data_IF_165912832261
#
_entry.id   IF_165912832261
#
_cell.length_a   1.000
_cell.length_b   1.000
_cell.length_c   1.000
_cell.angle_alpha   90.00
_cell.angle_beta   90.00
_cell.angle_gamma   90.00
#
_symmetry.space_group_name_H-M   'P 1'
#
loop_
_entity.id
_entity.type
_entity.pdbx_description
1 polymer ?
#
# COMPACT_ATOMS: atom_id res chain seq x y z
N UNK A 1 4.82 25.39 -1.39
CA UNK A 1 4.04 26.39 -1.42
C UNK A 1 3.98 27.06 -0.01
N UNK A 2 3.61 28.54 0.03
CA UNK A 2 3.72 29.25 1.23
C UNK A 2 2.95 28.32 2.88
N UNK A 3 1.56 27.42 1.94
CA UNK A 3 1.05 26.95 3.15
C UNK A 3 2.17 25.56 3.18
N UNK A 4 3.28 25.24 2.92
CA UNK A 4 3.75 24.38 2.99
C UNK A 4 3.23 22.91 2.06
N UNK A 5 2.21 23.11 1.09
CA UNK A 5 2.14 22.05 0.48
C UNK A 5 3.24 21.90 -0.56
N UNK A 6 3.32 20.61 -0.78
CA UNK A 6 4.48 19.84 -1.64
C UNK A 6 3.88 19.66 -3.05
N UNK A 7 4.38 20.16 -3.89
CA UNK A 7 3.76 19.56 -5.31
C UNK A 7 4.40 19.08 -6.51
N UNK A 8 3.49 18.09 -7.48
CA UNK A 8 4.71 17.35 -8.43
C UNK A 8 4.11 17.17 -9.79
N UNK A 9 4.54 17.71 -10.75
CA UNK A 9 3.75 17.69 -11.99
C UNK A 9 4.72 17.02 -13.08
N UNK A 10 4.17 16.08 -13.69
CA UNK A 10 4.88 15.37 -14.60
C UNK A 10 4.13 15.81 -16.26
N UNK A 11 4.54 16.66 -17.08
CA UNK A 11 3.47 16.66 -17.77
C UNK A 11 3.52 15.47 -18.94
N UNK A 12 2.56 15.14 -19.76
CA UNK A 12 2.45 14.25 -20.76
C UNK A 12 1.62 14.38 -22.04
N UNK A 13 1.29 14.30 -23.21
CA UNK A 13 0.83 14.41 -24.23
C UNK A 13 -0.78 13.73 -24.37
N UNK A 14 -1.17 12.83 -23.46
CA UNK A 14 -2.38 12.19 -23.14
C UNK A 14 -3.09 13.33 -22.89
N UNK A 15 -4.68 13.20 -23.76
CA UNK A 15 -5.79 13.77 -23.39
C UNK A 15 -6.56 13.69 -21.87
N UNK A 16 -6.14 12.73 -21.18
CA UNK A 16 -6.16 12.28 -19.68
C UNK A 16 -5.36 13.00 -18.73
N UNK A 17 -5.87 13.57 -17.69
CA UNK A 17 -4.82 14.07 -16.66
C UNK A 17 -5.03 13.37 -15.35
N UNK A 18 -4.60 12.47 -14.98
CA UNK A 18 -4.57 12.01 -13.60
C UNK A 18 -3.86 12.90 -12.04
N UNK A 19 -5.17 13.26 -11.16
CA UNK A 19 -4.54 14.35 -9.85
C UNK A 19 -5.02 13.95 -8.86
N UNK A 20 -3.94 14.12 -7.90
CA UNK A 20 -4.68 13.87 -6.65
C UNK A 20 -3.91 14.80 -5.70
N UNK A 21 -4.62 14.33 -3.92
CA UNK A 21 -3.94 13.93 -3.41
C UNK A 21 -3.39 13.36 -2.60
N UNK A 22 -1.82 13.08 -1.83
CA UNK A 22 -1.77 12.01 -1.20
C UNK A 22 -1.54 12.51 0.48
N UNK A 23 -1.63 12.19 1.29
CA UNK A 23 -1.75 12.67 2.77
C UNK A 23 -0.79 11.64 3.63
N UNK A 24 0.13 12.10 4.62
CA UNK A 24 0.99 11.02 5.19
C UNK A 24 -0.12 10.99 6.53
N UNK A 25 -1.19 10.63 6.33
CA UNK A 25 -2.08 9.74 7.37
C UNK A 25 -2.70 8.47 7.03
N UNK A 26 -2.93 7.69 7.57
CA UNK A 26 -2.97 6.22 7.50
C UNK A 26 -3.24 5.35 8.63
N UNK A 27 -3.70 3.95 8.63
CA UNK A 27 -4.55 3.59 9.95
C UNK A 27 -3.19 3.51 11.03
N UNK A 28 -1.60 4.06 10.74
CA UNK A 28 -0.72 3.37 11.77
C UNK A 28 -0.62 4.84 12.11
N UNK A 29 -1.42 6.49 12.10
CA UNK A 29 -1.28 7.24 12.77
C UNK A 29 -2.36 7.84 13.91
N UNK A 30 -3.30 6.43 13.76
CA UNK A 30 -4.50 6.31 14.83
C UNK A 30 -4.17 6.29 16.23
N UNK A 31 -4.46 6.63 16.92
CA UNK A 31 -4.52 6.84 18.44
C UNK A 31 -5.32 5.63 19.19
N UNK A 32 -4.82 5.37 20.40
CA UNK A 32 -6.15 4.37 21.04
C UNK A 32 -7.46 4.67 20.85
N UNK A 33 -8.11 3.65 20.30
CA UNK A 33 -9.28 3.75 20.11
C UNK A 33 -10.23 4.76 19.06
N UNK A 34 -9.01 4.84 17.96
CA UNK A 34 -9.14 5.26 16.80
C UNK A 34 -9.28 4.43 15.77
N UNK A 35 -8.90 2.99 16.21
CA UNK A 35 -8.98 1.88 15.10
C UNK A 35 -9.94 1.64 14.04
N UNK A 36 -9.72 2.03 12.60
CA UNK A 36 -10.97 2.71 11.63
C UNK A 36 -10.69 3.55 11.39
N UNK A 37 -10.66 4.91 11.78
CA UNK A 37 -11.11 5.96 11.78
C UNK A 37 -10.44 6.65 10.35
N UNK A 38 -9.40 6.31 10.27
CA UNK A 38 -8.37 7.20 8.49
C UNK A 38 -9.69 6.73 7.68
N UNK A 39 -10.01 5.31 7.33
CA UNK A 39 -10.46 4.74 6.56
C UNK A 39 -11.63 5.28 6.73
N UNK A 40 -12.82 5.35 7.76
CA UNK A 40 -13.53 6.03 8.66
C UNK A 40 -13.98 7.67 7.51
N UNK A 41 -12.55 8.43 7.65
CA UNK A 41 -12.67 9.93 7.51
C UNK A 41 -12.58 9.85 5.95
N UNK A 42 -11.72 9.03 4.94
CA UNK A 42 -11.56 8.70 4.20
C UNK A 42 -13.47 8.79 3.00
N UNK A 43 -14.05 7.74 3.42
CA UNK A 43 -15.69 7.84 3.29
C UNK A 43 -16.45 8.64 3.38
N UNK A 44 -16.14 9.17 4.68
CA UNK A 44 -16.83 10.68 4.98
C UNK A 44 -16.31 12.03 4.36
N UNK A 45 -15.57 12.27 3.84
CA UNK A 45 -14.78 13.19 3.28
C UNK A 45 -15.67 13.51 1.82
N UNK A 46 -16.48 12.21 1.03
CA UNK A 46 -17.25 12.86 -0.03
C UNK A 46 -18.51 12.61 0.90
N UNK A 47 -19.15 13.08 1.91
CA UNK A 47 -20.54 13.41 2.47
C UNK A 47 -20.40 15.21 2.22
N UNK A 48 -19.46 15.79 2.70
CA UNK A 48 -19.74 17.37 2.34
C UNK A 48 -18.57 17.88 2.84
N UNK A 49 -19.03 19.42 2.00
CA UNK A 49 -17.75 20.36 2.64
C UNK A 49 -18.99 21.75 3.28
N UNK A 50 -17.98 22.55 3.27
CA UNK A 50 -18.61 23.69 3.83
C UNK A 50 -19.28 24.54 2.28
N UNK A 51 -18.97 24.28 1.38
CA UNK A 51 -18.83 24.81 -0.16
C UNK A 51 -20.62 23.75 -0.43
N UNK A 52 -19.81 22.30 -0.90
CA UNK A 52 -20.69 21.34 -1.78
C UNK A 52 -20.99 20.46 -0.88
N UNK A 53 -22.70 20.00 -0.96
CA UNK A 53 -23.33 18.94 -0.43
C UNK A 53 -22.72 17.79 -1.27
N UNK A 54 -22.88 16.44 -0.39
CA UNK A 54 -22.56 14.72 -1.10
C UNK A 54 -22.83 14.83 -2.25
N UNK A 55 -23.94 14.97 -2.98
CA UNK A 55 -24.54 14.91 -4.80
C UNK A 55 -23.78 15.74 -5.39
N UNK A 56 -23.52 16.88 -5.11
CA UNK A 56 -22.63 17.76 -5.59
C UNK A 56 -21.01 17.67 -6.05
N UNK A 57 -20.67 16.79 -4.52
CA UNK A 57 -19.17 16.45 -4.89
C UNK A 57 -19.09 15.27 -5.98
N UNK A 58 -20.28 13.86 -5.58
CA UNK A 58 -20.23 12.99 -6.53
C UNK A 58 -20.43 12.88 -8.50
N UNK A 59 -21.04 14.27 -8.41
CA UNK A 59 -21.43 14.57 -9.81
C UNK A 59 -20.82 15.43 -10.70
N UNK A 60 -19.89 15.91 -9.64
CA UNK A 60 -18.88 17.20 -10.34
C UNK A 60 -17.88 16.68 -10.85
N UNK A 61 -17.25 15.50 -10.90
CA UNK A 61 -16.41 15.36 -12.13
C UNK A 61 -17.32 13.86 -13.05
N UNK A 62 -17.97 13.42 -12.57
CA UNK A 62 -18.99 12.22 -13.34
C UNK A 62 -19.67 12.72 -14.56
N UNK A 63 -20.21 13.90 -14.27
CA UNK A 63 -21.15 14.77 -15.43
C UNK A 63 -20.04 15.24 -16.33
N UNK A 64 -18.92 15.05 -16.21
CA UNK A 64 -18.18 15.33 -17.10
C UNK A 64 -17.04 14.24 -17.88
N UNK A 65 -17.34 12.95 -17.14
CA UNK A 65 -16.75 11.48 -17.54
C UNK A 65 -15.45 11.45 -17.16
N UNK A 66 -15.40 12.17 -15.93
CA UNK A 66 -14.09 11.84 -15.09
C UNK A 66 -14.32 11.12 -14.22
N UNK A 67 -13.79 10.43 -13.55
CA UNK A 67 -13.57 9.43 -12.18
C UNK A 67 -12.91 9.90 -10.97
N UNK A 68 -13.60 10.08 -10.14
CA UNK A 68 -13.08 10.65 -8.34
C UNK A 68 -13.13 9.36 -7.24
N UNK A 69 -11.95 9.08 -6.76
CA UNK A 69 -11.58 7.87 -6.22
C UNK A 69 -10.61 8.14 -4.94
N UNK A 70 -10.74 7.40 -4.00
CA UNK A 70 -9.74 7.52 -2.69
C UNK A 70 -9.22 6.00 -2.53
N UNK A 71 -8.47 6.23 -1.48
CA UNK A 71 -7.92 4.77 -0.74
C UNK A 71 -7.03 4.55 0.25
N UNK A 72 -7.21 4.37 1.41
CA UNK A 72 -6.81 4.36 2.29
C UNK A 72 -5.44 3.18 2.95
N UNK A 73 -4.19 3.42 3.23
CA UNK A 73 -2.99 2.29 3.49
C UNK A 73 -2.88 2.26 4.56
N UNK A 74 -1.71 2.01 5.38
CA UNK A 74 -1.43 1.40 6.98
C UNK A 74 -0.86 3.16 6.80
N UNK A 75 0.14 3.54 5.66
CA UNK A 75 1.09 5.30 5.98
C UNK A 75 0.41 6.04 5.36
N UNK A 76 -0.56 6.36 4.53
CA UNK A 76 -1.19 7.48 3.55
C UNK A 76 -2.85 7.03 3.40
N UNK A 77 -3.42 7.70 2.95
CA UNK A 77 -4.65 8.30 2.32
C UNK A 77 -4.80 8.92 1.10
N UNK A 78 -5.33 8.55 0.19
CA UNK A 78 -4.85 9.17 -1.27
C UNK A 78 -6.84 9.72 -1.59
N UNK A 79 -6.28 10.67 -2.55
CA UNK A 79 -8.11 11.51 -3.22
C UNK A 79 -7.35 11.75 -4.35
N UNK A 80 -7.70 11.53 -5.38
CA UNK A 80 -7.36 11.70 -6.55
C UNK A 80 -8.77 11.12 -8.03
N UNK A 81 -8.29 12.25 -8.93
CA UNK A 81 -9.01 11.64 -10.36
C UNK A 81 -8.37 11.67 -11.88
N UNK A 82 -9.42 11.29 -12.38
CA UNK A 82 -8.91 11.11 -14.00
C UNK A 82 -9.86 11.54 -14.38
N UNK A 83 -9.38 12.73 -15.15
CA UNK A 83 -10.27 14.13 -15.99
C UNK A 83 -9.97 14.23 -17.37
N UNK A 84 -10.58 14.62 -18.38
CA UNK A 84 -10.13 15.30 -19.47
C UNK A 84 -8.87 16.98 -19.14
N UNK A 85 -8.20 16.52 -19.99
CA UNK A 85 -7.45 17.85 -19.83
C UNK A 85 -7.86 19.11 -19.55
N UNK A 86 -9.10 19.62 -20.17
CA UNK A 86 -9.81 20.55 -20.15
C UNK A 86 -10.46 20.71 -19.09
N UNK A 87 -10.71 19.76 -17.99
CA UNK A 87 -11.60 19.93 -17.09
C UNK A 87 -10.98 19.63 -15.51
N UNK A 88 -9.51 19.96 -15.88
CA UNK A 88 -8.11 19.78 -14.74
C UNK A 88 -8.07 20.69 -13.69
N UNK A 89 -8.92 22.12 -13.96
CA UNK A 89 -9.03 22.95 -12.86
C UNK A 89 -10.14 22.79 -12.10
N UNK A 90 -11.26 22.16 -12.77
CA UNK A 90 -12.69 21.56 -11.92
C UNK A 90 -11.93 20.70 -10.79
N UNK A 91 -11.57 19.36 -10.79
CA UNK A 91 -10.66 18.23 -10.61
C UNK A 91 -9.91 18.99 -9.62
N UNK A 92 -8.93 20.28 -9.81
CA UNK A 92 -8.22 20.84 -8.34
C UNK A 92 -9.42 21.60 -7.21
N UNK A 93 -10.06 22.22 -7.86
CA UNK A 93 -10.98 23.11 -7.38
C UNK A 93 -11.74 21.42 -5.95
N UNK A 94 -12.58 20.80 -6.82
CA UNK A 94 -13.05 19.69 -6.00
C UNK A 94 -12.15 19.01 -4.94
N UNK A 95 -11.21 18.21 -5.55
CA UNK A 95 -10.20 17.72 -4.79
C UNK A 95 -9.31 18.43 -3.59
N UNK A 96 -9.10 20.10 -3.44
CA UNK A 96 -8.71 20.76 -2.94
C UNK A 96 -10.23 21.17 -1.24
N UNK A 97 -10.62 20.87 -1.93
CA UNK A 97 -11.97 21.07 -0.91
C UNK A 97 -12.70 20.26 -0.45
N UNK A 98 -12.64 19.14 -0.75
CA UNK A 98 -13.19 17.57 0.26
C UNK A 98 -11.77 17.16 0.81
N UNK A 99 -10.82 17.48 0.33
CA UNK A 99 -9.68 17.06 1.35
C UNK A 99 -9.35 18.03 2.38
N UNK A 100 -9.37 19.42 2.21
CA UNK A 100 -9.45 20.21 3.46
C UNK A 100 -10.29 20.90 3.81
N UNK A 101 -11.58 21.01 3.53
CA UNK A 101 -12.91 21.68 3.96
C UNK A 101 -13.69 20.51 4.02
N UNK A 102 -13.80 19.03 4.48
CA UNK A 102 -14.70 18.57 4.61
C UNK A 102 -15.28 18.76 5.96
N UNK A 103 -16.74 18.59 6.14
CA UNK A 103 -17.13 18.78 7.29
C UNK A 103 -17.72 17.85 8.16
N UNK A 104 -18.10 16.52 7.78
CA UNK A 104 -18.04 15.32 8.50
C UNK A 104 -19.45 15.59 8.71
N UNK A 105 -20.50 15.30 8.28
CA UNK A 105 -21.90 15.86 8.68
C UNK A 105 -22.52 14.66 9.49
N UNK A 106 -22.83 14.92 10.44
CA UNK A 106 -23.82 13.84 11.48
C UNK A 106 -24.53 13.11 10.92
N UNK A 107 -25.00 13.84 10.28
CA UNK A 107 -26.39 13.29 9.26
C UNK A 107 -26.27 12.07 8.06
N UNK A 108 -24.87 12.28 8.02
CA UNK A 108 -24.86 11.03 7.04
C UNK A 108 -23.88 9.94 7.44
N UNK A 109 -23.33 10.31 8.74
CA UNK A 109 -22.76 9.83 9.36
C UNK A 109 -23.67 7.87 9.85
N UNK A 110 -24.70 7.83 10.20
CA UNK A 110 -25.71 6.35 10.93
C UNK A 110 -25.27 6.00 9.18
N UNK A 111 -25.79 6.72 7.92
CA UNK A 111 -25.47 5.89 6.82
C UNK A 111 -24.67 4.82 6.09
N UNK A 112 -22.97 5.52 6.66
CA UNK A 112 -22.25 5.45 6.06
C UNK A 112 -21.46 4.54 6.62
N UNK A 113 -21.52 4.63 8.60
CA UNK A 113 -21.27 3.59 9.13
C UNK A 113 -21.84 2.27 8.82
N UNK A 114 -23.29 2.41 8.30
CA UNK A 114 -23.75 0.53 7.71
C UNK A 114 -22.67 0.67 6.49
N UNK A 115 -22.59 0.93 5.53
CA UNK A 115 -21.56 0.93 4.63
C UNK A 115 -20.28 0.50 4.64
N UNK A 116 -19.52 1.04 6.04
CA UNK A 116 -18.52 0.67 6.11
C UNK A 116 -18.71 -0.83 6.82
N UNK A 117 -19.81 -0.84 7.76
CA UNK A 117 -19.85 -2.27 8.39
C UNK A 117 -20.06 -3.22 7.61
N UNK A 118 -20.78 -3.32 6.13
CA UNK A 118 -21.26 -4.46 5.35
C UNK A 118 -19.74 -4.05 4.41
N UNK A 119 -18.85 -3.42 4.10
CA UNK A 119 -17.55 -3.73 3.86
C UNK A 119 -16.86 -4.31 4.74
N UNK A 120 -16.65 -4.24 6.27
CA UNK A 120 -16.28 -4.95 7.14
C UNK A 120 -16.63 -6.32 7.08
N UNK A 121 -17.48 -6.88 6.89
CA UNK A 121 -18.11 -7.88 6.77
C UNK A 121 -17.90 -8.94 5.55
N UNK A 122 -18.02 -8.14 4.40
CA UNK A 122 -17.91 -8.83 3.08
C UNK A 122 -16.38 -8.94 3.09
N UNK A 123 -15.37 -8.22 3.71
CA UNK A 123 -14.04 -8.79 3.34
C UNK A 123 -13.55 -9.87 4.78
N UNK A 124 -14.34 -9.88 6.12
CA UNK A 124 -14.15 -11.29 6.42
C UNK A 124 -14.81 -12.42 5.78
N UNK A 125 -15.62 -12.49 5.09
CA UNK A 125 -15.63 -13.33 4.44
C UNK A 125 -14.88 -13.67 2.92
N UNK A 126 -14.22 -13.08 2.55
CA UNK A 126 -13.10 -13.24 1.77
C UNK A 126 -11.76 -13.78 2.38
N UNK A 127 -11.48 -14.61 2.78
CA UNK A 127 -10.20 -15.60 3.63
C UNK A 127 -8.73 -15.32 2.51
N UNK A 128 -9.38 -15.58 1.38
CA UNK A 128 -8.02 -14.97 0.83
C UNK A 128 -7.65 -13.49 0.76
N UNK A 129 -8.49 -12.21 0.94
CA UNK A 129 -8.21 -11.14 1.49
C UNK A 129 -7.47 -10.43 2.85
N UNK A 130 -8.56 -10.94 3.57
CA UNK A 130 -8.31 -10.94 5.16
C UNK A 130 -7.13 -12.14 5.89
N UNK A 131 -6.35 -12.84 5.05
CA UNK A 131 -4.97 -13.26 5.34
C UNK A 131 -4.02 -12.51 5.58
N UNK A 132 -3.98 -11.42 4.50
CA UNK A 132 -3.17 -10.40 4.47
C UNK A 132 -3.40 -9.98 5.92
N UNK A 133 -3.99 -8.93 5.79
CA UNK A 133 -4.30 -8.12 7.72
C UNK A 133 -4.11 -9.04 8.20
N UNK A 134 -4.80 -9.78 8.42
CA UNK A 134 -4.26 -10.89 9.89
C UNK A 134 -3.17 -11.10 10.01
N UNK A 135 -2.07 -11.76 8.58
CA UNK A 135 -0.38 -11.79 9.36
C UNK A 135 -0.09 -10.50 9.27
N UNK A 136 -0.43 -9.36 8.56
CA UNK A 136 0.75 -8.54 9.17
C UNK A 136 0.28 -8.03 10.37
N UNK A 137 -0.86 -8.04 10.85
CA UNK A 137 -1.42 -8.21 12.56
C UNK A 137 -0.71 -8.81 13.33
N UNK A 138 -0.28 -10.28 12.91
CA UNK A 138 0.39 -10.81 14.12
C UNK A 138 1.84 -10.51 13.52
N UNK A 139 2.58 -10.01 12.51
CA UNK A 139 3.92 -9.96 12.45
C UNK A 139 4.12 -8.29 13.48
N UNK A 140 3.41 -7.49 13.10
CA UNK A 140 3.60 -6.20 13.64
C UNK A 140 2.41 -6.16 14.99
N UNK A 141 2.14 -7.42 15.92
CA UNK A 141 1.86 -6.95 16.98
C UNK A 141 2.05 -6.10 17.75
N UNK A 142 1.53 -5.29 18.43
CA UNK A 142 2.15 -4.18 19.28
C UNK A 142 2.49 -3.05 19.02
N UNK A 143 2.85 -2.73 17.55
CA UNK A 143 3.01 -1.86 16.49
C UNK A 143 1.79 -1.25 15.85
N UNK A 144 2.10 0.18 15.54
CA UNK A 144 1.01 0.90 14.94
C UNK A 144 0.21 0.38 13.80
N UNK A 145 1.61 -0.65 12.97
CA UNK A 145 1.32 -1.27 11.79
C UNK A 145 0.32 -2.62 11.71
N UNK A 146 -0.13 -3.06 13.17
CA UNK A 146 -0.50 -4.36 13.54
C UNK A 146 -1.93 -4.61 13.60
N UNK A 147 -2.91 -3.63 13.26
CA UNK A 147 -4.65 -3.24 13.15
C UNK A 147 -5.25 -3.06 11.96
N UNK A 148 -6.38 -3.54 11.70
CA UNK A 148 -7.12 -3.81 10.58
C UNK A 148 -6.98 -2.04 10.26
N UNK A 149 -6.93 -1.38 8.76
CA UNK A 149 -7.43 -0.31 7.98
C UNK A 149 -8.66 -0.31 8.49
N UNK A 150 -9.72 -1.56 8.45
CA UNK A 150 -11.19 -0.65 8.57
C UNK A 150 -12.00 -0.73 9.66
N UNK A 151 -10.95 -1.28 10.47
CA UNK A 151 -11.22 -1.21 11.82
C UNK A 151 -12.03 -2.32 12.69
N UNK A 152 -12.88 -2.28 13.16
CA UNK A 152 -13.93 -3.48 13.68
C UNK A 152 -15.35 -2.15 13.75
N UNK A 153 -16.77 -3.23 13.33
CA UNK A 153 -17.70 -2.65 13.80
C UNK A 153 -18.00 -1.98 14.52
N UNK A 154 -17.75 -2.78 15.94
CA UNK A 154 -18.29 -1.52 17.21
C UNK A 154 -17.45 -0.62 17.45
N UNK A 155 -15.51 -0.14 16.46
CA UNK A 155 -15.11 0.86 16.95
C UNK A 155 -16.08 1.99 15.98
N UNK A 156 -16.28 1.15 14.44
CA UNK A 156 -17.23 2.51 13.92
C UNK A 156 -17.96 3.08 13.14
N UNK A 157 -19.45 2.12 14.72
CA UNK A 157 -20.28 2.63 15.28
C UNK A 157 -20.42 3.69 16.12
N UNK A 158 -18.81 3.57 16.66
CA UNK A 158 -18.93 5.01 17.51
C UNK A 158 -18.44 6.15 17.18
N UNK A 159 -17.61 6.16 16.08
CA UNK A 159 -17.62 7.38 15.82
C UNK A 159 -18.64 8.56 15.10
N UNK A 160 -17.57 9.66 15.45
CA UNK A 160 -18.61 10.98 15.68
C UNK A 160 -18.06 12.07 14.74
N UNK A 161 -18.97 12.91 14.47
CA UNK A 161 -18.41 14.42 13.74
C UNK A 161 -16.62 15.00 14.45
N UNK A 162 -16.67 14.89 15.18
CA UNK A 162 -15.77 15.39 16.16
C UNK A 162 -14.45 14.47 16.51
N UNK A 163 -15.12 13.15 16.22
CA UNK A 163 -13.35 11.91 16.10
C UNK A 163 -12.79 12.41 14.64
N UNK A 164 -13.63 12.90 13.67
CA UNK A 164 -13.08 13.05 12.47
C UNK A 164 -12.62 14.01 12.05
N UNK A 165 -13.52 15.34 12.68
CA UNK A 165 -12.56 16.88 12.59
C UNK A 165 -11.12 16.81 13.99
N UNK A 166 -11.11 15.95 14.63
CA UNK A 166 -9.81 15.36 15.60
C UNK A 166 -8.76 15.04 14.82
N UNK A 167 -9.19 14.03 14.24
CA UNK A 167 -8.28 12.81 13.44
C UNK A 167 -7.87 14.37 11.95
N UNK A 168 -8.41 14.70 11.45
CA UNK A 168 -8.53 15.44 10.10
C UNK A 168 -7.98 16.70 10.51
N UNK A 169 -7.78 17.06 11.13
CA UNK A 169 -7.76 18.34 11.76
C UNK A 169 -5.72 18.35 12.36
N UNK A 170 -5.49 17.52 12.57
CA UNK A 170 -4.18 17.05 13.22
C UNK A 170 -3.32 16.78 12.09
N UNK A 171 -3.85 15.92 11.22
CA UNK A 171 -3.81 15.12 9.94
C UNK A 171 -3.44 15.28 8.24
N UNK A 172 -4.59 15.90 8.23
CA UNK A 172 -4.67 16.70 6.67
C UNK A 172 -4.48 18.40 6.74
N UNK A 173 -3.29 18.29 6.60
CA UNK A 173 -2.74 19.60 6.66
C UNK A 173 -2.15 19.70 5.38
N UNK A 174 -1.65 20.97 4.70
CA UNK A 174 -0.92 21.40 3.84
C UNK A 174 0.42 20.67 3.59
N UNK A 175 1.05 20.90 4.50
CA UNK A 175 2.44 20.19 4.78
C UNK A 175 2.71 18.76 5.07
N UNK A 176 1.70 18.04 5.39
CA UNK A 176 1.17 16.89 5.45
C UNK A 176 1.29 16.16 4.60
N UNK A 177 0.52 16.82 3.13
CA UNK A 177 0.12 16.63 2.10
C UNK A 177 1.03 16.91 0.98
N UNK A 178 1.30 15.81 -0.22
CA UNK A 178 1.36 16.15 -1.34
C UNK A 178 0.49 16.28 -2.69
N UNK A 179 0.57 17.05 -3.59
CA UNK A 179 -0.73 17.73 -4.68
C UNK A 179 0.13 16.76 -6.01
N UNK A 180 0.21 15.53 -6.44
CA UNK A 180 0.14 14.95 -7.60
C UNK A 180 -0.88 15.04 -9.25
N UNK A 181 0.55 15.66 -9.87
CA UNK A 181 -0.61 15.59 -11.12
C UNK A 181 0.69 14.81 -12.25
N UNK A 182 0.04 14.19 -13.14
CA UNK A 182 0.31 13.20 -14.69
C UNK A 182 -0.75 13.48 -15.47
N UNK A 183 0.04 14.30 -16.21
CA UNK A 183 -0.40 14.58 -17.71
C UNK A 183 -0.71 16.48 -17.81
N UNK A 184 -1.45 16.66 -18.53
CA UNK A 184 -1.56 18.44 -19.17
C UNK A 184 -0.42 19.28 -19.38
N UNK A 185 -0.06 20.30 -20.19
CA UNK A 185 0.52 20.58 -19.70
C UNK A 185 1.50 21.54 -18.66
N UNK A 186 0.73 22.12 -17.71
CA UNK A 186 1.08 22.71 -16.69
C UNK A 186 0.06 22.86 -15.44
N UNK A 187 0.98 22.97 -14.64
CA UNK A 187 0.23 22.75 -13.47
C UNK A 187 -0.73 24.16 -12.88
N UNK A 188 -1.83 23.84 -12.82
CA UNK A 188 -2.93 24.99 -12.27
C UNK A 188 -2.61 25.57 -10.96
N UNK A 189 -3.25 26.61 -11.11
CA UNK A 189 -3.08 27.33 -9.69
C UNK A 189 -4.28 26.24 -8.30
N UNK A 190 -3.57 25.99 -7.52
CA UNK A 190 -4.02 25.26 -6.50
C UNK A 190 -4.59 26.35 -5.46
N UNK A 191 -6.11 26.43 -5.05
CA UNK A 191 -6.80 27.24 -4.33
C UNK A 191 -6.86 26.98 -3.03
N UNK A 192 -5.34 26.59 -2.32
CA UNK A 192 -5.22 26.54 -0.84
C UNK A 192 -5.14 28.01 -0.21
N UNK A 193 -5.96 28.23 0.46
CA UNK A 193 -5.92 29.90 1.11
C UNK A 193 -4.98 30.12 1.94
N UNK A 194 -4.48 31.41 1.94
CA UNK A 194 -2.78 32.10 2.37
C UNK A 194 -3.10 31.95 3.85
N UNK A 195 -4.07 31.82 4.40
CA UNK A 195 -4.23 32.21 5.74
C UNK A 195 -3.68 30.82 6.94
N UNK A 196 -3.29 29.55 6.53
CA UNK A 196 -2.24 28.80 6.67
C UNK A 196 -0.88 28.87 7.07
N UNK A 197 -0.69 29.44 7.96
CA UNK A 197 1.13 29.44 8.44
C UNK A 197 1.45 27.67 7.98
N UNK A 198 2.50 27.62 6.98
CA UNK A 198 3.19 26.24 7.16
C UNK A 198 3.51 25.92 8.59
N UNK A 199 2.48 24.95 9.06
CA UNK A 199 2.99 23.84 10.02
C UNK A 199 4.34 23.21 9.66
N UNK A 200 5.17 22.93 10.72
CA UNK A 200 6.30 21.85 10.38
C UNK A 200 5.32 20.29 9.99
N UNK A 201 6.01 19.71 8.97
CA UNK A 201 5.94 18.83 8.69
C UNK A 201 5.77 17.65 9.46
N UNK A 202 5.09 16.62 9.76
CA UNK A 202 4.70 15.67 10.95
C UNK A 202 6.15 14.87 10.71
N UNK A 203 7.34 14.48 11.52
CA UNK A 203 8.16 13.76 11.40
C UNK A 203 7.67 12.34 12.51
N UNK A 204 7.35 11.13 11.36
CA UNK A 204 7.07 10.28 11.95
C UNK A 204 7.99 9.58 12.85
N UNK A 205 8.09 9.23 13.94
CA UNK A 205 9.16 9.09 15.00
C UNK A 205 9.25 7.19 14.48
N UNK A 206 10.75 7.06 14.13
CA UNK A 206 10.83 5.39 14.04
C UNK A 206 10.66 4.79 15.02
N UNK A 207 9.67 3.57 15.20
CA UNK A 207 9.58 3.07 16.11
C UNK A 207 10.82 1.97 16.19
N UNK A 208 11.80 1.74 17.30
CA UNK A 208 12.53 0.65 17.23
C UNK A 208 12.54 -0.76 16.77
N UNK A 209 12.46 -1.01 15.78
CA UNK A 209 11.91 -2.61 15.26
C UNK A 209 12.47 -4.16 15.75
N UNK A 210 13.44 -3.96 16.78
CA UNK A 210 13.89 -4.26 17.17
C UNK A 210 13.32 -5.70 18.61
N UNK A 211 12.27 -4.60 18.82
CA UNK A 211 11.24 -5.16 20.10
C UNK A 211 10.10 -5.62 20.01
N UNK A 212 9.80 -5.22 18.65
CA UNK A 212 8.16 -4.87 18.69
C UNK A 212 7.64 -6.44 17.37
N UNK A 213 8.18 -7.18 16.93
CA UNK A 213 8.35 -8.40 16.13
C UNK A 213 7.41 -9.34 17.26
N UNK A 214 6.60 -10.53 16.50
CA UNK A 214 5.89 -11.43 17.24
C UNK A 214 6.83 -12.41 16.84
N UNK A 215 7.39 -13.21 18.30
CA UNK A 215 8.08 -14.29 18.08
C UNK A 215 7.60 -15.10 16.84
N UNK A 216 8.56 -15.59 15.64
CA UNK A 216 8.24 -16.78 14.90
C UNK A 216 7.34 -17.82 15.31
N UNK A 217 6.32 -18.16 14.05
CA UNK A 217 5.61 -19.24 14.75
C UNK A 217 4.35 -19.94 13.66
N UNK A 218 3.93 -20.80 14.12
CA UNK A 218 2.53 -21.04 13.32
C UNK A 218 1.37 -21.15 14.08
N UNK A 219 0.29 -19.96 13.27
CA UNK A 219 -0.92 -20.02 13.54
C UNK A 219 -1.74 -20.34 12.83
N UNK A 220 -2.70 -21.38 13.50
CA UNK A 220 -4.11 -21.99 12.51
C UNK A 220 -5.19 -21.56 13.03
N UNK A 221 -6.18 -20.98 12.25
CA UNK A 221 -7.61 -20.53 12.35
C UNK A 221 -8.40 -21.33 11.74
N UNK A 222 -9.18 -21.68 12.21
CA UNK A 222 -10.77 -22.30 11.42
C UNK A 222 -11.14 -21.07 11.23
N UNK A 223 -11.40 -21.24 9.66
CA UNK A 223 -12.25 -19.91 8.98
C UNK A 223 -13.12 -21.00 8.05
N UNK A 224 -13.90 -22.38 8.74
CA UNK A 224 -14.59 -23.10 7.23
C UNK A 224 -14.37 -22.96 6.15
N UNK A 225 -13.00 -22.70 6.11
CA UNK A 225 -12.70 -22.43 4.50
C UNK A 225 -12.87 -23.55 3.52
N UNK A 226 -13.23 -23.81 2.45
CA UNK A 226 -13.27 -25.26 1.52
C UNK A 226 -12.12 -25.56 1.10
N UNK A 227 -10.75 -24.44 0.70
CA UNK A 227 -9.57 -24.64 0.37
C UNK A 227 -8.81 -24.19 1.99
N UNK A 228 -7.72 -24.65 1.63
CA UNK A 228 -6.45 -23.49 2.78
C UNK A 228 -5.58 -22.60 2.44
N UNK A 229 -5.82 -21.52 2.95
CA UNK A 229 -5.44 -20.71 2.90
C UNK A 229 -3.75 -20.64 4.05
N UNK A 230 -2.63 -20.05 3.37
CA UNK A 230 -1.20 -19.91 3.93
C UNK A 230 -0.56 -19.05 3.61
N UNK A 231 -0.51 -18.25 4.48
CA UNK A 231 0.28 -16.96 4.54
C UNK A 231 1.77 -17.46 5.14
N UNK A 232 2.95 -17.39 4.74
CA UNK A 232 4.26 -17.29 5.67
C UNK A 232 5.31 -15.79 4.82
N UNK A 233 5.79 -15.37 5.85
CA UNK A 233 6.79 -14.30 5.94
C UNK A 233 8.08 -13.80 7.03
N UNK A 234 8.22 -12.54 7.09
CA UNK A 234 9.12 -11.89 7.89
C UNK A 234 9.35 -10.47 7.94
N UNK A 235 9.41 -10.13 8.74
CA UNK A 235 9.82 -8.82 8.39
C UNK A 235 10.81 -8.08 7.69
N UNK A 236 11.00 -7.17 7.05
CA UNK A 236 11.98 -6.69 6.09
C UNK A 236 12.51 -5.39 6.14
N UNK A 237 12.84 -4.84 4.99
CA UNK A 237 13.42 -3.50 5.29
C UNK A 237 12.66 -2.21 4.60
N UNK A 238 12.70 -1.12 5.85
CA UNK A 238 12.36 -0.22 5.75
C UNK A 238 12.44 1.02 4.45
N UNK A 239 12.02 2.11 4.62
CA UNK A 239 12.53 2.96 3.12
C UNK A 239 13.93 3.84 3.17
N UNK A 240 14.54 3.51 4.53
CA UNK A 240 16.03 4.03 4.40
C UNK A 240 16.71 4.35 3.62
N UNK A 241 17.01 5.36 3.11
CA UNK A 241 18.20 5.51 2.29
C UNK A 241 19.72 4.15 2.13
N UNK A 242 19.86 3.97 3.94
CA UNK A 242 20.71 3.38 4.18
C UNK A 242 20.76 1.88 3.77
N UNK A 243 19.28 1.50 3.61
CA UNK A 243 18.91 0.08 3.11
C UNK A 243 18.65 -0.11 1.56
N UNK A 244 18.56 0.94 1.01
CA UNK A 244 18.54 0.55 -0.93
C UNK A 244 19.09 0.09 -1.20
N UNK A 245 19.98 -1.10 -1.13
CA UNK A 245 20.77 -1.72 -1.66
C UNK A 245 20.10 -3.29 -1.05
N UNK A 246 19.85 -3.39 -0.26
CA UNK A 246 18.88 -4.13 0.65
C UNK A 246 17.68 -4.50 -0.23
N UNK A 247 16.73 -3.69 -0.22
CA UNK A 247 15.27 -3.31 -0.80
C UNK A 247 15.72 -3.87 -2.29
N UNK A 248 16.25 -3.13 -3.21
CA UNK A 248 16.68 -3.59 -4.60
C UNK A 248 16.47 -4.95 -4.43
N UNK A 249 18.12 -5.58 -3.59
CA UNK A 249 17.89 -7.03 -3.73
C UNK A 249 16.93 -8.08 -2.92
N UNK A 250 16.18 -7.59 -2.21
CA UNK A 250 14.89 -8.19 -1.87
C UNK A 250 13.73 -8.14 -3.09
N UNK A 251 13.96 -6.98 -3.80
CA UNK A 251 12.65 -6.73 -4.74
C UNK A 251 12.90 -7.56 -6.03
N UNK A 252 14.22 -7.83 -6.39
CA UNK A 252 14.80 -8.87 -7.53
C UNK A 252 14.17 -10.36 -7.07
N UNK A 253 14.67 -10.47 -5.90
CA UNK A 253 14.63 -11.53 -4.95
C UNK A 253 13.20 -12.24 -5.07
N UNK A 254 12.16 -10.67 -4.84
CA UNK A 254 10.65 -11.47 -4.36
C UNK A 254 10.36 -12.03 -5.40
N UNK A 255 10.96 -11.05 -6.96
CA UNK A 255 10.04 -11.47 -8.16
C UNK A 255 10.72 -12.50 -8.74
N UNK A 256 11.86 -13.42 -8.56
CA UNK A 256 12.42 -14.89 -8.83
C UNK A 256 11.40 -15.46 -8.05
N UNK A 257 11.19 -15.57 -6.62
CA UNK A 257 10.77 -16.76 -5.93
C UNK A 257 9.36 -16.58 -6.36
N UNK A 258 8.07 -15.72 -6.54
CA UNK A 258 6.67 -15.39 -6.57
C UNK A 258 6.35 -14.34 -6.96
N UNK A 259 7.13 -13.73 -7.92
CA UNK A 259 6.37 -12.44 -8.68
C UNK A 259 5.36 -12.85 -9.79
N UNK A 260 5.08 -12.15 -10.39
CA UNK A 260 3.92 -11.78 -11.40
C UNK A 260 4.35 -13.13 -12.72
N UNK A 261 5.25 -13.26 -12.94
CA UNK A 261 5.81 -14.30 -13.85
C UNK A 261 5.36 -16.15 -13.58
N UNK A 262 5.12 -16.59 -14.71
CA UNK A 262 4.31 -17.51 -14.57
C UNK A 262 5.97 -18.81 -14.34
N UNK A 263 6.64 -18.38 -15.09
CA UNK A 263 8.36 -18.98 -14.60
C UNK A 263 8.95 -18.38 -13.13
N UNK A 264 8.00 -17.71 -12.13
CA UNK A 264 8.44 -17.38 -11.01
C UNK A 264 8.95 -18.82 -9.95
N UNK A 265 9.80 -19.26 -9.07
CA UNK A 265 10.04 -20.47 -8.41
C UNK A 265 9.34 -21.19 -8.07
N UNK A 266 8.41 -20.77 -6.98
CA UNK A 266 6.89 -21.01 -6.52
C UNK A 266 6.12 -21.59 -7.16
N UNK A 267 5.73 -20.73 -8.41
CA UNK A 267 4.51 -21.52 -9.47
C UNK A 267 5.08 -22.58 -10.48
N UNK A 268 6.62 -22.87 -10.86
CA UNK A 268 7.15 -23.89 -11.20
C UNK A 268 6.82 -24.85 -10.13
N UNK A 269 7.37 -24.81 -9.25
CA UNK A 269 7.65 -25.66 -8.63
C UNK A 269 6.30 -26.13 -7.43
N UNK A 270 5.40 -25.54 -7.38
CA UNK A 270 3.80 -26.33 -6.65
C UNK A 270 3.09 -26.44 -7.80
N UNK A 271 2.91 -25.24 -8.78
CA UNK A 271 1.31 -25.14 -9.63
C UNK A 271 1.79 -26.20 -10.67
N UNK A 272 3.16 -25.69 -11.87
CA UNK A 272 3.34 -26.46 -12.60
C UNK A 272 3.89 -27.66 -12.64
N UNK A 273 4.60 -28.07 -11.93
CA UNK A 273 5.07 -29.47 -11.80
C UNK A 273 4.25 -30.17 -10.57
N UNK A 274 3.61 -29.79 -10.10
CA UNK A 274 3.47 -30.72 -8.97
C UNK A 274 1.21 -30.51 -9.23
N UNK A 275 0.77 -29.50 -9.59
CA UNK A 275 -0.38 -29.32 -9.14
C UNK A 275 -1.28 -28.95 -7.75
N UNK A 276 -0.52 -28.72 -7.27
CA UNK A 276 -0.62 -28.37 -5.34
C UNK A 276 -1.37 -27.15 -5.09
N UNK A 277 -0.99 -26.09 -5.83
CA UNK A 277 -1.92 -25.16 -5.76
C UNK A 277 -2.51 -24.00 -6.57
N UNK A 278 -3.27 -23.26 -6.48
CA UNK A 278 -4.38 -22.85 -7.28
C UNK A 278 -3.79 -21.47 -7.78
N UNK A 279 -3.12 -20.73 -6.62
CA UNK A 279 -2.88 -19.78 -6.54
C UNK A 279 -1.41 -19.60 -5.63
N UNK A 280 -0.12 -19.33 -6.02
CA UNK A 280 0.94 -18.77 -4.94
C UNK A 280 1.50 -17.42 -5.84
N UNK A 281 1.77 -16.91 -4.57
CA UNK A 281 2.68 -15.41 -5.29
C UNK A 281 3.58 -14.93 -3.91
N UNK A 282 3.99 -13.82 -3.82
CA UNK A 282 5.25 -13.56 -2.60
C UNK A 282 5.54 -11.87 -3.13
N UNK A 283 5.00 -10.93 -2.04
CA UNK A 283 4.96 -9.37 -1.95
C UNK A 283 5.78 -9.30 -1.26
N UNK A 284 6.32 -7.96 -1.54
CA UNK A 284 6.66 -7.02 0.20
C UNK A 284 6.58 -5.64 -0.18
N UNK A 285 6.30 -5.51 1.28
CA UNK A 285 5.64 -4.21 1.23
C UNK A 285 6.52 -3.01 2.16
N UNK A 286 6.94 -1.98 1.48
CA UNK A 286 8.34 -1.07 2.57
C UNK A 286 7.55 -0.22 3.42
N UNK A 287 8.06 -0.17 4.77
CA UNK A 287 6.94 1.07 5.46
C UNK A 287 7.95 2.00 5.61
N UNK A 288 7.85 3.42 6.63
CA UNK A 288 9.02 4.20 6.54
C UNK A 288 9.97 3.57 7.64
N UNK A 289 9.96 3.16 8.32
CA UNK A 289 10.76 2.38 9.49
C UNK A 289 11.16 0.79 9.17
N UNK A 290 9.98 0.31 8.15
CA UNK A 290 10.16 -1.22 8.46
C UNK A 290 9.50 -1.61 6.92
N UNK A 291 9.45 -2.92 7.10
CA UNK A 291 8.84 -3.81 5.83
C UNK A 291 8.28 -4.86 6.36
N UNK A 292 7.61 -6.02 5.34
CA UNK A 292 7.05 -7.00 5.50
C UNK A 292 7.53 -7.55 4.14
N UNK A 293 8.29 -8.50 4.07
CA UNK A 293 7.41 -9.77 3.00
C UNK A 293 7.34 -11.45 3.46
N UNK A 294 6.50 -11.44 2.01
CA UNK A 294 5.45 -12.99 2.74
C UNK A 294 5.35 -13.41 1.49
N UNK A 295 4.63 -14.44 1.15
CA UNK A 295 4.57 -15.69 0.42
C UNK A 295 2.59 -15.96 0.82
N UNK A 296 1.85 -16.19 -0.40
CA UNK A 296 0.33 -16.56 -0.15
C UNK A 296 0.54 -17.77 -1.26
N UNK A 297 -0.40 -18.72 -0.35
CA UNK A 297 -0.69 -19.65 -1.50
C UNK A 297 -1.88 -20.02 -1.12
N UNK A 298 -2.85 -20.85 -1.96
CA UNK A 298 -3.94 -21.59 -2.06
C UNK A 298 -4.25 -22.79 -2.46
N UNK A 299 -4.38 -24.05 -1.36
CA UNK A 299 -3.90 -25.23 -1.75
C UNK A 299 -5.31 -26.24 -1.05
N UNK A 300 -5.17 -27.50 -1.53
CA UNK A 300 -6.14 -28.22 -0.60
C UNK A 300 -5.16 -28.53 0.97
N UNK A 301 -6.33 -28.40 1.73
CA UNK A 301 -6.25 -28.73 3.72
C UNK A 301 -5.38 -29.66 3.68
N UNK A 302 -5.00 -31.33 3.25
CA UNK A 302 -4.21 -32.26 2.98
C UNK A 302 -2.49 -31.73 2.62
N UNK A 303 -2.66 -30.83 1.68
CA UNK A 303 -1.64 -30.63 0.79
C UNK A 303 -0.75 -29.80 1.90
N UNK A 304 -1.14 -29.15 2.61
CA UNK A 304 -0.44 -27.85 3.48
C UNK A 304 1.10 -28.06 3.98
N UNK A 305 1.03 -29.51 4.63
CA UNK A 305 2.57 -29.47 5.02
C UNK A 305 3.49 -29.76 3.85
N UNK A 306 3.06 -30.38 2.80
CA UNK A 306 3.78 -30.60 1.53
C UNK A 306 4.24 -29.36 1.02
N UNK A 307 3.15 -28.29 0.89
CA UNK A 307 3.45 -27.28 0.32
C UNK A 307 4.37 -26.28 0.83
N UNK A 308 4.62 -25.89 2.24
CA UNK A 308 5.08 -25.70 3.10
C UNK A 308 6.52 -26.27 3.11
N UNK A 309 7.03 -27.25 2.96
CA UNK A 309 8.31 -27.96 3.08
C UNK A 309 8.97 -27.72 1.74
N UNK A 310 8.21 -27.60 0.67
CA UNK A 310 8.35 -27.29 -0.81
C UNK A 310 8.72 -25.81 -0.81
N UNK A 311 8.32 -25.06 -0.44
CA UNK A 311 8.51 -23.31 -0.25
C UNK A 311 9.61 -23.40 0.35
N UNK A 312 9.70 -24.11 1.78
CA UNK A 312 10.80 -24.09 2.51
C UNK A 312 12.43 -24.73 2.05
N UNK A 313 12.35 -24.99 1.47
CA UNK A 313 13.56 -25.94 0.15
C UNK A 313 13.87 -24.63 -0.98
N UNK A 314 12.40 -24.18 -1.17
CA UNK A 314 13.05 -23.10 -2.80
C UNK A 314 13.64 -22.16 -1.51
N UNK A 315 13.11 -21.69 -0.74
CA UNK A 315 14.15 -20.84 -0.08
C UNK A 315 15.27 -21.00 0.58
N UNK A 316 15.41 -22.23 1.06
CA UNK A 316 16.89 -22.82 1.46
C UNK A 316 17.92 -22.47 0.44
N UNK A 317 17.59 -22.69 -0.71
CA UNK A 317 18.10 -22.76 -2.35
C UNK A 317 19.12 -21.60 -2.01
N UNK A 318 18.30 -20.29 -2.16
CA UNK A 318 19.13 -18.80 -2.65
C UNK A 318 19.42 -18.45 -0.68
N UNK A 319 19.82 -19.17 0.25
CA UNK A 319 20.22 -18.72 1.21
C UNK A 319 21.48 -19.75 1.22
N UNK A 320 21.53 -21.34 0.87
CA UNK A 320 22.84 -21.59 0.67
C UNK A 320 23.78 -21.74 -0.51
N UNK A 321 22.67 -21.03 -1.87
CA UNK A 321 24.05 -21.13 -2.89
C UNK A 321 23.61 -19.92 -3.65
N UNK A 322 24.94 -18.80 -3.95
CA UNK A 322 24.84 -18.25 -4.82
C UNK A 322 23.91 -18.28 -6.22
N UNK A 323 23.15 -16.71 -6.77
CA UNK A 323 22.41 -17.04 -8.37
C UNK A 323 23.73 -17.33 -9.09
N UNK A 324 24.13 -18.40 -10.47
CA UNK A 324 24.45 -18.39 -11.07
C UNK A 324 24.08 -17.17 -11.84
N UNK A 325 25.47 -15.88 -12.56
CA UNK A 325 25.63 -14.94 -13.69
C UNK A 325 24.06 -15.07 -14.28
N UNK A 326 24.28 -16.15 -15.15
CA UNK A 326 22.96 -16.20 -16.03
C UNK A 326 22.00 -15.62 -15.47
N UNK A 327 21.71 -16.82 -14.67
CA UNK A 327 20.15 -16.47 -14.11
C UNK A 327 20.51 -14.98 -13.22
N UNK A 328 20.69 -14.38 -12.61
CA UNK A 328 20.77 -13.24 -12.03
C UNK A 328 20.58 -12.06 -13.10
N UNK A 329 21.43 -12.46 -14.71
CA UNK A 329 20.94 -11.65 -15.78
C UNK A 329 19.48 -12.05 -15.77
N UNK A 330 18.85 -12.72 -16.12
CA UNK A 330 17.59 -13.02 -16.68
C UNK A 330 16.94 -12.31 -15.94
N UNK A 331 16.92 -12.87 -14.37
CA UNK A 331 15.90 -12.40 -13.95
C UNK A 331 15.89 -10.30 -13.37
N UNK A 332 17.16 -9.53 -13.71
CA UNK A 332 17.45 -8.33 -13.71
C UNK A 332 16.81 -7.64 -15.52
N UNK A 333 17.12 -8.39 -16.29
CA UNK A 333 16.30 -8.39 -17.71
C UNK A 333 14.56 -8.53 -17.61
N UNK A 334 14.12 -9.37 -16.62
CA UNK A 334 12.81 -9.80 -16.64
C UNK A 334 12.03 -8.58 -15.97
N UNK A 335 12.39 -8.53 -14.60
CA UNK A 335 12.51 -7.03 -13.86
C UNK A 335 12.43 -5.95 -14.50
N UNK A 336 13.38 -5.17 -15.19
CA UNK A 336 13.32 -4.29 -15.97
C UNK A 336 12.44 -4.61 -16.74
N UNK A 337 11.91 -4.90 -17.52
CA UNK A 337 10.65 -5.80 -18.55
C UNK A 337 9.83 -5.07 -18.18
N UNK A 338 9.25 -5.91 -16.75
CA UNK A 338 7.92 -5.59 -16.28
C UNK A 338 8.02 -4.12 -15.94
N UNK A 339 8.91 -3.71 -15.22
CA UNK A 339 8.91 -2.27 -14.75
C UNK A 339 8.07 -1.40 -15.83
N UNK A 340 9.10 -1.73 -17.23
CA UNK A 340 9.09 -0.53 -18.01
C UNK A 340 7.36 -0.76 -18.38
N UNK A 341 6.74 -1.92 -18.44
CA UNK A 341 5.18 -2.52 -18.64
C UNK A 341 4.56 -1.54 -17.88
N UNK A 342 5.24 -1.59 -16.99
CA UNK A 342 4.36 -1.07 -15.60
C UNK A 342 3.98 0.30 -15.83
N UNK A 343 4.92 0.89 -16.27
CA UNK A 343 5.10 2.33 -16.84
C UNK A 343 3.97 2.92 -17.90
N UNK A 344 3.36 1.95 -18.56
CA UNK A 344 1.90 2.16 -19.19
C UNK A 344 0.69 2.54 -18.59
N UNK A 345 0.68 2.02 -17.81
CA UNK A 345 -0.63 1.96 -16.58
C UNK A 345 -0.47 3.38 -16.05
N UNK A 346 -0.93 4.56 -16.91
CA UNK A 346 -0.82 5.94 -16.62
C UNK A 346 -1.05 6.04 -15.02
N UNK A 347 -2.56 5.19 -14.78
CA UNK A 347 -3.07 6.16 -13.34
C UNK A 347 -2.21 5.59 -12.48
N UNK A 348 -1.62 4.21 -12.17
CA UNK A 348 -0.39 3.35 -11.36
C UNK A 348 0.83 3.81 -10.95
N UNK A 349 1.16 4.93 -12.41
CA UNK A 349 2.42 5.82 -12.88
C UNK A 349 2.35 7.32 -11.47
N UNK A 350 0.81 7.95 -12.14
CA UNK A 350 0.64 8.81 -11.15
C UNK A 350 0.58 8.83 -9.94
N UNK A 351 -0.09 7.71 -9.48
CA UNK A 351 -0.08 7.44 -8.08
C UNK A 351 0.95 6.94 -7.08
N UNK A 352 1.92 6.43 -8.18
CA UNK A 352 3.48 6.09 -7.56
C UNK A 352 4.21 7.12 -7.67
N UNK A 353 4.12 7.95 -8.41
CA UNK A 353 4.79 9.51 -8.54
C UNK A 353 4.08 10.52 -7.26
N UNK A 354 3.55 10.88 -6.49
CA UNK A 354 2.91 11.23 -5.32
C UNK A 354 3.47 10.69 -4.69
N UNK A 355 3.19 8.99 -4.24
CA UNK A 355 3.49 8.04 -3.18
C UNK A 355 5.19 8.42 -3.14
N UNK A 356 5.94 8.56 -3.79
CA UNK A 356 7.53 8.65 -3.80
C UNK A 356 7.80 9.52 -3.72
N UNK A 357 7.26 10.80 -4.02
CA UNK A 357 7.14 12.72 -3.91
C UNK A 357 6.77 12.54 -2.05
N UNK A 358 5.59 11.61 -1.81
CA UNK A 358 5.46 12.16 -0.34
C UNK A 358 6.59 11.62 0.99
N UNK A 359 7.20 10.48 0.36
CA UNK A 359 7.60 10.08 1.27
C UNK A 359 9.57 10.16 1.10
N UNK A 360 10.33 10.59 0.07
CA UNK A 360 11.23 10.57 -0.58
C UNK A 360 11.39 11.72 -0.81
N UNK A 361 10.74 12.62 -0.95
CA UNK A 361 11.03 14.36 -1.79
C UNK A 361 11.59 14.28 -3.34
N UNK A 362 11.75 12.85 -3.84
CA UNK A 362 11.90 12.65 -5.16
C UNK A 362 10.94 12.43 -6.24
N UNK A 363 11.50 12.81 -7.10
CA UNK A 363 10.47 12.50 -8.99
C UNK A 363 10.67 10.59 -8.37
N UNK A 364 9.79 9.81 -8.91
CA UNK A 364 9.62 8.55 -9.79
C UNK A 364 10.47 8.47 -10.85
N UNK A 365 11.92 8.30 -10.77
CA UNK A 365 12.76 7.65 -11.73
C UNK A 365 13.47 6.08 -12.50
N UNK A 366 12.38 5.63 -13.40
CA UNK A 366 12.60 4.46 -13.48
C UNK A 366 13.97 3.86 -14.07
N UNK A 367 14.73 4.79 -14.83
CA UNK A 367 16.00 4.26 -15.25
C UNK A 367 16.89 4.39 -13.98
N UNK A 368 16.59 5.07 -12.77
CA UNK A 368 17.62 5.38 -12.10
C UNK A 368 17.07 3.75 -11.23
N UNK A 369 16.01 3.54 -11.08
CA UNK A 369 15.90 2.01 -10.44
C UNK A 369 15.97 1.29 -11.03
N UNK A 370 16.18 1.02 -12.51
CA UNK A 370 16.85 -0.23 -13.46
C UNK A 370 18.44 0.25 -12.60
N UNK A 371 18.51 1.05 -12.98
CA UNK A 371 20.37 1.07 -12.54
C UNK A 371 20.87 0.68 -11.65
N UNK A 372 20.04 0.74 -10.42
CA UNK A 372 19.76 0.38 -8.74
C UNK A 372 19.80 -1.85 -8.96
N UNK A 373 18.59 -1.89 -9.47
CA UNK A 373 18.58 -3.01 -10.12
C UNK A 373 19.97 -3.79 -10.76
N UNK A 374 20.85 -3.51 -12.04
CA UNK A 374 21.34 -3.55 -12.24
C UNK A 374 22.22 -3.90 -11.37
N UNK A 375 22.68 -2.67 -10.60
CA UNK A 375 24.06 -3.07 -9.27
C UNK A 375 23.88 -4.06 -8.36
N UNK A 376 22.49 -4.69 -8.25
CA UNK A 376 22.53 -5.68 -7.50
C UNK A 376 23.27 -7.38 -7.82
N UNK A 377 24.15 -7.87 -6.93
CA UNK A 377 24.81 -9.15 -6.88
C UNK A 377 24.26 -10.68 -6.31
N UNK A 378 25.02 -11.33 -7.10
CA UNK A 378 24.41 -12.66 -6.65
C UNK A 378 24.57 -13.00 -4.81
N UNK A 379 25.99 -12.19 -4.44
CA UNK A 379 26.49 -12.57 -3.08
C UNK A 379 25.33 -11.18 -2.38
N UNK A 380 24.45 -10.23 -2.73
CA UNK A 380 23.53 -9.39 -2.12
C UNK A 380 22.17 -10.59 -2.06
N UNK A 381 21.67 -11.00 -2.87
CA UNK A 381 21.05 -12.24 -3.22
C UNK A 381 20.92 -12.75 -2.20
N UNK A 382 22.02 -13.41 -1.91
CA UNK A 382 22.08 -14.60 -1.13
C UNK A 382 22.42 -13.72 0.69
N UNK A 383 23.20 -12.95 0.50
CA UNK A 383 22.80 -12.35 2.42
C UNK A 383 21.20 -11.73 2.76
N UNK A 384 20.49 -11.15 1.52
CA UNK A 384 19.21 -10.78 1.90
C UNK A 384 18.55 -11.75 1.95
N UNK A 385 18.36 -13.36 1.24
CA UNK A 385 17.93 -14.61 1.43
C UNK A 385 18.19 -15.04 3.04
N UNK A 386 19.10 -15.16 3.40
CA UNK A 386 19.87 -15.49 4.74
C UNK A 386 18.87 -14.27 5.69
N UNK A 387 18.94 -13.10 5.45
CA UNK A 387 18.33 -11.97 6.68
C UNK A 387 16.84 -12.68 6.30
N UNK A 388 16.03 -12.86 5.33
CA UNK A 388 15.02 -12.32 4.87
C UNK A 388 14.14 -13.91 5.65
N UNK A 389 14.63 -14.97 4.86
CA UNK A 389 14.23 -16.48 5.17
C UNK A 389 14.79 -17.32 6.15
N UNK A 390 15.59 -16.38 7.50
CA UNK A 390 15.75 -17.36 8.52
C UNK A 390 14.86 -17.52 9.52
N UNK A 391 14.54 -19.03 9.60
CA UNK A 391 13.63 -19.46 9.97
C UNK A 391 13.12 -19.43 11.08
N UNK A 392 13.98 -18.91 12.02
CA UNK A 392 13.83 -18.26 13.67
C UNK A 392 12.76 -17.45 13.32
N UNK A 393 12.70 -16.20 12.17
CA UNK A 393 12.12 -15.11 11.99
C UNK A 393 10.80 -15.44 11.37
N UNK A 394 10.42 -16.57 10.28
CA UNK A 394 9.35 -16.61 9.86
C UNK A 394 8.12 -17.14 10.71
N UNK A 395 6.87 -16.15 10.50
CA UNK A 395 5.70 -16.46 10.80
C UNK A 395 4.88 -17.10 9.79
N UNK A 396 3.99 -18.44 10.14
CA UNK A 396 3.05 -18.74 9.57
C UNK A 396 1.98 -18.49 9.72
N UNK A 397 1.00 -18.08 8.90
CA UNK A 397 -0.80 -18.59 9.10
C UNK A 397 -1.48 -19.57 8.88
N UNK A 398 -2.32 -19.99 8.43
CA UNK A 398 -3.03 -21.45 7.85
C UNK A 398 -4.15 -20.51 8.50
N UNK A 399 -5.41 -20.83 7.46
CA UNK A 399 -6.53 -20.69 7.29
C UNK A 399 -7.49 -22.19 6.89
N UNK A 400 -8.16 -22.31 7.54
CA UNK A 400 -8.54 -24.37 7.49
C UNK A 400 -10.47 -24.05 6.99
#
# INVERSE_FOLDING_TARGET
MPCGLRAIHMPSSSPVVYLGYQIAAGSRDERENEEGLAHFCEHMTFKGTERRSAWNILNCLEAVGGSLNAYTTKECTVFYAAVPEHYTRRAVDLLTDIVFHSTYPQKEIGKEVEVICDEIESYNDSPADLIYDDFENIVFHGHPLGHNILGTTERVRSFTTADALRFTSRLYTPSNAVFFMYGGKKLPTIPIGSATLAEPRLQKTAISSASLFSAAGVTTRDKGTHQAHVMLGSPSYGASNDLLRERMSLYLLNNIIGGRGMNSRLNVTLREHRGLVYTVESSMTTYGDTGLWCTYLGCDKGDVRRCLRLVRHELDKFMDEPLSERRLNAAKKQLRGQLTIDCDNRENFALDLGSVYLFRDKARDVEKTCKEIDAVTAEDIQRVARHIFEPSKMTTLIYK
#
